data_IF_080265513451
#
_entry.id   IF_080265513451
#
_cell.length_a   1.000
_cell.length_b   1.000
_cell.length_c   1.000
_cell.angle_alpha   90.00
_cell.angle_beta   90.00
_cell.angle_gamma   90.00
#
_symmetry.space_group_name_H-M   'P 1'
#
loop_
_entity.id
_entity.type
_entity.pdbx_description
1 polymer ?
#
# COMPACT_ATOMS: atom_id res chain seq x y z
N UNK A 1 40.03 24.47 11.29
CA UNK A 1 39.99 24.74 9.99
C UNK A 1 38.80 24.51 9.04
N UNK A 2 38.27 25.68 9.15
CA UNK A 2 37.01 26.44 8.22
C UNK A 2 36.98 27.54 7.88
N UNK A 3 38.09 27.89 7.80
CA UNK A 3 38.04 29.70 6.93
C UNK A 3 38.46 29.36 5.62
N UNK A 4 39.56 28.76 5.50
CA UNK A 4 40.00 28.17 3.53
C UNK A 4 38.97 28.15 3.04
N UNK A 5 38.29 26.66 3.32
CA UNK A 5 37.20 26.31 2.28
C UNK A 5 36.26 27.69 1.69
N UNK A 6 35.67 28.25 2.87
CA UNK A 6 35.06 29.24 2.14
C UNK A 6 35.78 30.57 1.56
N UNK A 7 37.03 30.58 1.69
CA UNK A 7 37.11 31.61 0.97
C UNK A 7 37.59 31.08 -0.42
N UNK A 8 38.64 30.14 -0.52
CA UNK A 8 38.51 29.34 -2.02
C UNK A 8 37.04 29.35 -2.42
N UNK A 9 35.74 29.05 -2.29
CA UNK A 9 34.89 29.09 -2.79
C UNK A 9 34.28 30.59 -3.30
N UNK A 10 34.64 31.50 -2.56
CA UNK A 10 34.19 32.98 -3.08
C UNK A 10 35.42 33.61 -3.85
N UNK A 11 36.15 32.92 -4.38
CA UNK A 11 37.26 33.15 -5.44
C UNK A 11 36.87 32.06 -6.39
N UNK A 12 36.51 31.09 -6.51
CA UNK A 12 36.34 30.32 -7.56
C UNK A 12 34.72 31.01 -8.29
N UNK A 13 34.03 31.71 -7.42
CA UNK A 13 32.68 32.22 -7.72
C UNK A 13 33.03 33.71 -8.72
N UNK A 14 34.21 34.23 -8.10
CA UNK A 14 34.38 35.51 -8.64
C UNK A 14 35.07 35.09 -10.09
N UNK A 15 35.84 33.78 -10.40
CA UNK A 15 36.39 33.65 -11.31
C UNK A 15 35.28 33.27 -12.64
N UNK A 16 34.65 32.45 -12.40
CA UNK A 16 33.26 32.52 -12.77
C UNK A 16 32.06 32.97 -13.49
N UNK A 17 32.12 34.04 -12.87
CA UNK A 17 31.07 35.54 -13.34
C UNK A 17 31.84 36.54 -13.54
N UNK A 18 32.86 36.62 -13.26
CA UNK A 18 34.19 37.95 -13.77
C UNK A 18 34.17 38.12 -15.32
N UNK A 19 33.75 37.03 -15.92
CA UNK A 19 33.89 37.31 -17.51
C UNK A 19 32.66 37.44 -18.01
N UNK A 20 31.55 38.03 -17.77
CA UNK A 20 30.49 38.21 -18.39
C UNK A 20 29.49 39.71 -18.03
N UNK A 21 31.01 40.45 -17.34
CA UNK A 21 30.26 42.40 -17.18
C UNK A 21 31.32 42.81 -18.09
N UNK A 22 30.67 43.04 -18.67
CA UNK A 22 31.12 44.31 -20.16
C UNK A 22 30.13 44.61 -20.81
N UNK A 23 28.62 45.32 -19.98
CA UNK A 23 28.03 46.49 -20.89
C UNK A 23 27.59 47.37 -19.67
N UNK A 24 27.92 48.09 -19.97
CA UNK A 24 26.60 49.05 -18.38
C UNK A 24 26.01 49.28 -19.41
N UNK A 25 24.46 49.11 -18.72
CA UNK A 25 23.12 49.66 -18.98
C UNK A 25 23.47 50.57 -17.33
N UNK A 26 23.13 52.28 -18.02
CA UNK A 26 22.94 53.08 -16.70
C UNK A 26 21.39 52.90 -16.70
N UNK A 27 21.11 52.35 -15.28
CA UNK A 27 20.15 52.72 -14.98
C UNK A 27 19.89 53.62 -14.35
N UNK A 28 18.80 54.96 -14.71
CA UNK A 28 18.19 55.42 -14.36
C UNK A 28 17.08 55.47 -12.78
N UNK A 29 17.41 55.88 -11.90
CA UNK A 29 16.64 55.65 -10.79
C UNK A 29 15.64 56.73 -11.18
N UNK A 30 14.27 56.11 -11.29
CA UNK A 30 12.80 56.24 -11.05
C UNK A 30 12.18 56.01 -9.26
N UNK A 31 12.34 56.85 -8.42
CA UNK A 31 11.52 56.95 -7.68
C UNK A 31 10.35 57.59 -7.61
N UNK A 32 9.98 56.53 -8.44
CA UNK A 32 7.90 56.41 -8.70
C UNK A 32 7.23 55.76 -7.35
N UNK A 33 6.19 56.54 -6.87
CA UNK A 33 5.49 56.39 -5.87
C UNK A 33 4.50 55.11 -6.32
N UNK A 34 5.02 53.57 -5.47
CA UNK A 34 4.04 52.66 -5.83
C UNK A 34 2.94 52.85 -4.70
N UNK A 35 2.00 53.62 -5.19
CA UNK A 35 0.53 54.28 -4.26
C UNK A 35 -0.31 52.53 -4.43
N UNK A 36 -0.25 52.20 -3.47
CA UNK A 36 -0.98 50.98 -3.11
C UNK A 36 -2.52 51.12 -3.76
N UNK A 37 -2.46 49.84 -4.76
CA UNK A 37 -3.66 49.23 -5.12
C UNK A 37 -3.17 48.02 -5.38
N UNK A 38 -3.21 47.29 -4.43
CA UNK A 38 -3.38 45.66 -3.73
C UNK A 38 -5.08 45.29 -4.42
N UNK A 39 -5.26 44.93 -5.57
CA UNK A 39 -6.44 44.48 -5.75
C UNK A 39 -6.74 43.56 -4.77
N UNK A 40 -8.27 44.19 -4.01
CA UNK A 40 -8.80 43.04 -3.19
C UNK A 40 -9.02 42.02 -3.72
N UNK A 41 -8.33 40.77 -3.41
CA UNK A 41 -8.85 39.33 -3.73
C UNK A 41 -10.15 39.05 -3.01
N UNK A 42 -11.22 38.62 -3.40
CA UNK A 42 -12.29 38.25 -2.40
C UNK A 42 -11.78 37.23 -1.86
N UNK A 43 -12.36 37.47 -0.80
CA UNK A 43 -12.18 36.44 0.15
C UNK A 43 -13.41 35.52 -0.28
N UNK A 44 -13.35 35.06 -1.54
CA UNK A 44 -13.99 33.61 -1.63
C UNK A 44 -13.52 32.25 -1.63
N UNK A 45 -13.43 31.28 -0.64
CA UNK A 45 -13.13 29.80 -0.96
C UNK A 45 -11.55 29.90 -0.70
N UNK A 46 -11.02 30.50 0.33
CA UNK A 46 -9.71 29.48 0.76
C UNK A 46 -10.45 28.26 1.07
N UNK A 47 -10.41 27.37 -0.26
CA UNK A 47 -10.54 25.99 0.08
C UNK A 47 -9.68 25.57 1.23
N UNK A 48 -10.06 25.12 2.30
CA UNK A 48 -9.25 24.74 3.24
C UNK A 48 -8.94 23.26 2.74
N UNK A 49 -7.57 23.09 1.83
CA UNK A 49 -6.93 21.94 1.95
C UNK A 49 -6.54 21.35 3.26
N UNK A 50 -8.13 20.55 3.41
CA UNK A 50 -7.96 19.65 4.84
C UNK A 50 -6.65 18.99 4.49
N UNK A 51 -5.51 19.06 5.06
CA UNK A 51 -4.14 18.28 5.31
C UNK A 51 -5.43 16.76 5.23
N UNK A 52 -5.15 15.56 5.00
CA UNK A 52 -5.52 14.74 4.69
C UNK A 52 -5.29 14.03 6.27
N UNK A 53 -6.61 13.64 6.75
CA UNK A 53 -6.18 13.53 8.09
C UNK A 53 -5.31 12.58 8.53
N UNK A 54 -4.65 13.12 9.51
CA UNK A 54 -2.91 12.46 9.66
C UNK A 54 -3.82 11.00 10.35
N UNK A 55 -3.45 9.80 9.51
CA UNK A 55 -3.87 8.41 10.04
C UNK A 55 -3.13 8.17 11.23
N UNK A 56 -3.55 8.37 12.18
CA UNK A 56 -3.17 8.09 13.38
C UNK A 56 -2.23 6.29 13.49
N UNK A 57 -1.53 6.07 12.56
CA UNK A 57 -0.83 4.67 12.97
C UNK A 57 -0.15 3.97 14.16
N UNK A 58 -1.01 3.32 14.80
CA UNK A 58 -0.70 2.47 15.97
C UNK A 58 0.58 1.09 15.65
N UNK A 59 1.52 1.84 15.66
CA UNK A 59 2.69 0.53 15.75
C UNK A 59 3.21 -0.32 16.84
N UNK A 60 3.48 -1.69 16.91
CA UNK A 60 3.81 -2.55 17.36
C UNK A 60 5.18 -2.85 17.02
N UNK A 61 6.43 -2.25 18.25
CA UNK A 61 7.47 -2.62 17.96
C UNK A 61 7.59 -3.79 18.03
N UNK A 62 9.17 -4.66 16.85
CA UNK A 62 9.51 -5.73 16.77
C UNK A 62 9.63 -6.70 18.25
N UNK A 63 10.18 -6.07 19.47
CA UNK A 63 10.53 -6.76 20.60
C UNK A 63 9.39 -6.84 21.15
N UNK A 64 8.29 -6.77 20.90
CA UNK A 64 6.86 -6.42 21.86
C UNK A 64 6.33 -7.82 21.69
N UNK A 65 5.88 -8.34 22.38
CA UNK A 65 5.21 -9.53 22.66
C UNK A 65 3.88 -9.10 23.45
N UNK A 66 3.06 -9.79 22.45
CA UNK A 66 1.47 -9.47 23.01
C UNK A 66 0.58 -10.83 23.45
N UNK A 67 0.09 -10.92 24.36
CA UNK A 67 -1.05 -12.20 24.37
C UNK A 67 -2.15 -11.60 25.19
N UNK A 68 -3.13 -12.17 23.80
CA UNK A 68 -4.71 -11.67 24.19
C UNK A 68 -5.32 -11.07 22.92
N UNK A 69 -6.48 -10.34 23.01
CA UNK A 69 -7.31 -9.59 21.92
C UNK A 69 -6.37 -8.03 21.40
N UNK A 70 -6.30 -7.66 20.29
CA UNK A 70 -5.50 -6.64 20.23
C UNK A 70 -6.89 -6.10 18.95
N UNK A 71 -7.06 -4.57 19.77
CA UNK A 71 -8.60 -3.92 18.96
C UNK A 71 -7.70 -2.67 18.45
N UNK A 72 -8.30 -1.88 17.36
CA UNK A 72 -7.75 -0.73 16.72
C UNK A 72 -8.81 0.00 16.01
N UNK A 73 -9.06 1.24 15.92
CA UNK A 73 -9.65 2.01 15.24
C UNK A 73 -8.89 3.06 13.63
N UNK A 74 -8.22 2.39 14.57
CA UNK A 74 -7.21 3.26 12.94
C UNK A 74 -5.91 2.08 12.42
N UNK A 75 -5.54 2.26 11.36
CA UNK A 75 -4.16 1.31 10.65
C UNK A 75 -3.34 1.35 11.61
N UNK A 76 -2.89 -0.11 12.00
CA UNK A 76 -1.88 -0.78 12.53
C UNK A 76 -0.96 -1.29 12.11
N UNK A 77 -0.18 -1.24 12.55
CA UNK A 77 1.48 -1.49 11.82
C UNK A 77 2.34 -2.88 13.24
N UNK A 78 2.59 -3.77 12.62
CA UNK A 78 3.08 -4.95 13.66
C UNK A 78 4.55 -5.75 12.69
N UNK A 79 5.00 -5.04 14.02
CA UNK A 79 6.53 -5.97 13.64
C UNK A 79 6.78 -7.07 14.76
N UNK A 80 5.91 -7.22 15.92
CA UNK A 80 6.75 -7.58 17.43
C UNK A 80 5.83 -9.27 17.04
N UNK A 81 5.54 -9.48 18.03
CA UNK A 81 4.95 -11.01 17.91
C UNK A 81 3.46 -10.83 18.52
N UNK A 82 2.14 -11.49 18.26
CA UNK A 82 0.60 -11.51 18.94
C UNK A 82 0.62 -12.97 18.85
N UNK A 83 0.23 -13.27 20.10
CA UNK A 83 -1.00 -14.18 20.69
C UNK A 83 -2.03 -14.26 21.19
N UNK A 84 -2.95 -13.77 19.74
CA UNK A 84 -4.58 -13.70 20.42
C UNK A 84 -5.18 -13.22 19.17
N UNK A 85 -6.33 -12.60 19.05
CA UNK A 85 -6.89 -11.84 18.08
C UNK A 85 -6.54 -10.82 17.57
N UNK A 86 -6.31 -10.10 16.12
CA UNK A 86 -6.55 -8.88 15.88
C UNK A 86 -7.87 -8.34 15.04
N UNK A 87 -8.41 -7.04 15.41
CA UNK A 87 -9.33 -6.60 15.51
C UNK A 87 -9.08 -5.67 14.90
N UNK A 88 -9.18 -4.73 13.58
CA UNK A 88 -9.16 -3.25 12.85
C UNK A 88 -9.97 -2.99 12.25
N UNK A 89 -10.49 -1.41 12.38
CA UNK A 89 -11.67 -0.75 11.72
C UNK A 89 -10.72 -0.46 10.49
N UNK A 90 -9.46 -0.60 10.33
CA UNK A 90 -8.80 -0.03 9.06
C UNK A 90 -7.74 -0.96 8.68
N UNK A 91 -6.74 -0.27 7.84
CA UNK A 91 -6.05 -1.02 6.91
C UNK A 91 -4.65 -1.72 8.46
N UNK A 92 -4.17 -2.93 8.19
CA UNK A 92 -3.64 -3.94 8.76
C UNK A 92 -2.23 -3.98 7.74
N UNK A 93 -1.01 -3.37 8.37
CA UNK A 93 0.22 -3.76 8.20
C UNK A 93 1.11 -4.69 8.88
N UNK A 94 1.55 -5.79 8.67
CA UNK A 94 2.28 -6.67 9.35
C UNK A 94 3.00 -7.58 8.70
N UNK A 95 4.30 -7.24 9.06
CA UNK A 95 5.80 -7.58 9.24
C UNK A 95 6.76 -8.46 10.47
N UNK A 96 5.88 -8.85 10.98
CA UNK A 96 5.88 -9.87 12.47
C UNK A 96 5.21 -11.06 12.29
N UNK A 97 4.70 -11.84 13.44
CA UNK A 97 4.56 -12.71 13.80
C UNK A 97 2.86 -12.84 14.19
N UNK A 98 1.86 -13.40 13.73
CA UNK A 98 0.64 -13.65 14.52
C UNK A 98 0.12 -15.45 14.53
N UNK A 99 -0.09 -14.88 15.87
CA UNK A 99 -1.12 -16.51 16.22
C UNK A 99 -2.39 -16.31 16.84
N UNK A 100 -3.17 -16.73 15.91
CA UNK A 100 -4.67 -16.22 16.27
C UNK A 100 -5.31 -15.41 14.81
N UNK A 101 -6.62 -14.68 15.19
CA UNK A 101 -7.37 -14.32 13.79
C UNK A 101 -7.29 -12.80 13.61
N UNK A 102 -7.32 -12.39 12.15
CA UNK A 102 -7.40 -11.21 12.22
C UNK A 102 -7.87 -10.49 11.26
N UNK A 103 -9.07 -9.82 11.73
CA UNK A 103 -10.09 -8.79 10.87
C UNK A 103 -9.78 -7.46 10.74
N UNK A 104 -9.91 -7.23 9.52
CA UNK A 104 -10.10 -5.81 9.25
C UNK A 104 -10.48 -5.44 7.99
N UNK A 105 -10.46 -4.04 7.16
CA UNK A 105 -10.75 -3.42 6.22
C UNK A 105 -9.72 -4.25 4.63
N UNK A 106 -8.39 -3.37 5.16
CA UNK A 106 -7.43 -4.24 4.09
C UNK A 106 -6.23 -4.72 5.05
N UNK A 107 -5.71 -6.05 4.42
CA UNK A 107 -4.68 -6.43 4.97
C UNK A 107 -3.83 -6.54 4.20
N UNK A 108 -2.00 -5.99 4.23
CA UNK A 108 -1.03 -6.23 3.80
C UNK A 108 0.20 -7.04 4.35
N UNK A 109 0.34 -8.27 4.44
CA UNK A 109 1.51 -9.31 5.07
C UNK A 109 2.73 -8.94 4.00
N UNK A 110 3.60 -8.32 4.47
CA UNK A 110 5.17 -8.09 4.04
C UNK A 110 5.87 -9.21 4.02
N UNK A 111 6.10 -9.46 5.48
CA UNK A 111 6.77 -10.50 6.11
C UNK A 111 6.83 -11.59 7.29
N UNK A 112 6.93 -12.52 7.60
CA UNK A 112 6.40 -12.93 8.78
C UNK A 112 5.84 -14.38 8.86
N UNK A 113 5.02 -14.82 9.46
CA UNK A 113 4.31 -15.98 9.69
C UNK A 113 3.04 -15.49 10.50
N UNK A 114 1.78 -16.35 9.98
CA UNK A 114 0.59 -16.14 10.28
C UNK A 114 -0.22 -17.46 10.61
N UNK A 115 -0.36 -17.54 11.59
CA UNK A 115 -1.26 -19.04 12.62
C UNK A 115 -2.53 -18.62 12.83
N UNK A 116 -3.52 -18.78 12.24
CA UNK A 116 -4.73 -18.48 11.98
C UNK A 116 -5.73 -18.05 10.95
N UNK A 117 -6.81 -17.33 10.86
CA UNK A 117 -7.47 -17.31 9.91
C UNK A 117 -7.36 -16.07 9.90
N UNK A 118 -7.89 -14.87 7.63
CA UNK A 118 -7.72 -13.45 8.00
C UNK A 118 -9.01 -13.41 7.17
N UNK A 119 -9.21 -12.59 7.82
CA UNK A 119 -10.60 -12.00 7.01
C UNK A 119 -10.68 -10.40 6.94
N UNK A 120 -10.78 -10.31 5.61
CA UNK A 120 -10.66 -8.74 5.23
C UNK A 120 -12.02 -8.05 4.41
N UNK A 121 -12.31 -6.96 4.59
CA UNK A 121 -13.58 -6.86 3.82
C UNK A 121 -13.45 -6.14 2.32
N UNK A 122 -12.49 -5.86 2.17
CA UNK A 122 -11.51 -5.66 0.56
C UNK A 122 -10.70 -6.17 0.30
N UNK A 123 -9.46 -6.35 0.41
CA UNK A 123 -8.37 -6.65 0.11
C UNK A 123 -7.34 -7.35 0.90
N UNK A 124 -6.76 -8.48 0.60
CA UNK A 124 -5.57 -8.96 1.24
C UNK A 124 -4.62 -9.24 0.13
N UNK A 125 -3.16 -8.58 0.54
CA UNK A 125 -2.43 -8.30 -0.04
C UNK A 125 -0.88 -9.37 0.89
N UNK A 126 -0.06 -10.39 0.24
CA UNK A 126 0.86 -11.31 0.89
C UNK A 126 1.92 -11.21 0.27
N UNK A 127 2.70 -10.42 1.00
CA UNK A 127 3.80 -10.47 -0.39
C UNK A 127 5.21 -11.71 -0.19
N UNK A 128 6.09 -11.58 -0.89
CA UNK A 128 7.28 -13.03 -0.94
C UNK A 128 7.47 -13.66 0.40
N UNK A 129 7.96 -12.75 1.24
CA UNK A 129 8.33 -12.97 2.31
C UNK A 129 6.91 -13.49 3.18
N UNK A 130 6.23 -13.23 2.98
CA UNK A 130 5.06 -13.68 4.21
C UNK A 130 4.48 -15.26 3.79
N UNK A 131 4.56 -15.49 5.07
CA UNK A 131 4.06 -16.68 5.24
C UNK A 131 2.07 -17.15 6.08
N UNK A 132 1.38 -17.80 5.16
CA UNK A 132 -0.21 -18.21 6.11
C UNK A 132 -0.25 -19.36 6.44
N UNK A 133 -0.81 -20.09 7.48
CA UNK A 133 -1.40 -20.88 7.80
C UNK A 133 -2.89 -20.55 8.37
N UNK A 134 -3.78 -21.04 7.45
CA UNK A 134 -4.82 -20.35 7.77
C UNK A 134 -5.42 -20.58 6.66
N UNK A 135 -7.12 -20.00 6.47
CA UNK A 135 -8.16 -19.53 5.75
C UNK A 135 -8.41 -18.57 5.11
N UNK A 136 -8.59 -17.77 4.20
CA UNK A 136 -8.49 -16.19 3.63
C UNK A 136 -9.82 -16.10 2.77
N UNK A 137 -10.12 -15.17 3.96
CA UNK A 137 -11.56 -14.37 3.06
C UNK A 137 -11.61 -12.93 3.20
N UNK A 138 -11.60 -12.72 1.81
CA UNK A 138 -11.67 -11.01 1.17
C UNK A 138 -12.51 -10.99 -0.01
N UNK A 139 -12.93 -9.54 -0.29
CA UNK A 139 -13.15 -9.48 -1.78
C UNK A 139 -12.27 -9.99 -2.70
N UNK A 140 -10.48 -9.43 -2.32
CA UNK A 140 -9.99 -9.55 -3.90
C UNK A 140 -8.79 -10.05 -2.78
N UNK A 141 -8.07 -10.84 -3.53
CA UNK A 141 -6.41 -11.18 -2.95
C UNK A 141 -5.69 -11.43 -3.71
N UNK A 142 -4.21 -11.09 -3.34
CA UNK A 142 -3.07 -10.87 -4.40
C UNK A 142 -1.89 -11.84 -3.50
N UNK A 143 -1.39 -12.38 -3.91
CA UNK A 143 -0.44 -13.15 -3.37
C UNK A 143 0.60 -13.66 -4.32
N UNK A 144 2.06 -13.44 -3.51
CA UNK A 144 3.06 -13.65 -3.96
C UNK A 144 3.97 -14.27 -3.03
N UNK A 145 3.19 -14.78 -1.77
CA UNK A 145 3.73 -15.55 -0.38
C UNK A 145 3.89 -17.35 -0.49
N UNK A 146 3.50 -17.96 0.53
CA UNK A 146 2.89 -18.93 0.78
C UNK A 146 1.78 -18.96 1.43
N UNK A 147 0.87 -19.87 0.77
CA UNK A 147 -0.73 -19.56 2.04
C UNK A 147 -0.96 -21.10 1.79
N UNK A 148 -1.04 -21.77 3.12
CA UNK A 148 -1.71 -22.79 3.30
C UNK A 148 -3.02 -23.03 3.82
N UNK A 149 -4.28 -23.07 3.14
CA UNK A 149 -5.41 -22.68 4.06
C UNK A 149 -6.39 -22.39 2.64
N UNK A 150 -7.37 -22.33 2.76
CA UNK A 150 -8.78 -22.06 1.80
C UNK A 150 -8.65 -20.39 1.52
N UNK A 151 -8.87 -19.80 0.39
CA UNK A 151 -9.03 -18.75 0.01
C UNK A 151 -10.34 -18.98 -0.63
N UNK A 152 -11.48 -17.78 0.06
CA UNK A 152 -12.84 -17.38 -0.23
C UNK A 152 -12.73 -16.44 -0.69
N UNK A 153 -12.86 -15.65 -1.84
CA UNK A 153 -13.12 -14.69 -2.30
C UNK A 153 -14.81 -14.18 -3.62
N UNK A 154 -15.22 -13.45 -3.11
CA UNK A 154 -16.41 -12.80 -3.99
C UNK A 154 -15.30 -11.85 -5.31
N UNK A 155 -14.46 -11.25 -5.15
CA UNK A 155 -13.84 -10.75 -6.60
C UNK A 155 -12.74 -11.94 -7.34
N UNK A 156 -11.87 -11.49 -7.25
CA UNK A 156 -10.39 -11.45 -7.73
C UNK A 156 -9.65 -12.26 -7.08
N UNK A 157 -9.24 -13.35 -7.16
CA UNK A 157 -7.58 -14.00 -6.84
C UNK A 157 -6.64 -13.84 -7.45
N UNK A 158 -5.31 -13.15 -7.28
CA UNK A 158 -4.08 -13.19 -8.05
C UNK A 158 -3.01 -13.89 -7.41
N UNK A 159 -2.37 -14.29 -8.27
CA UNK A 159 -1.43 -15.30 -7.81
C UNK A 159 -0.33 -14.91 -8.66
N UNK A 160 0.99 -14.22 -8.26
CA UNK A 160 1.85 -13.88 -8.72
C UNK A 160 3.04 -14.70 -9.20
N UNK A 161 4.28 -14.32 -9.04
CA UNK A 161 5.18 -15.18 -9.71
C UNK A 161 6.20 -16.04 -8.66
N UNK A 162 5.68 -15.81 -7.19
CA UNK A 162 6.72 -17.12 -6.06
C UNK A 162 4.99 -17.41 -5.35
N UNK A 163 4.49 -17.26 -5.71
CA UNK A 163 3.39 -17.35 -4.83
C UNK A 163 2.99 -19.19 -4.94
N UNK A 164 3.03 -19.48 -3.83
CA UNK A 164 2.75 -20.92 -3.27
C UNK A 164 0.99 -20.90 -2.77
N UNK A 165 0.59 -21.56 -3.13
CA UNK A 165 -0.75 -22.20 -2.71
C UNK A 165 -0.86 -23.26 -2.51
N UNK A 166 -1.24 -23.84 -0.61
CA UNK A 166 -1.45 -25.01 -0.90
C UNK A 166 -3.60 -25.24 -0.10
N UNK A 167 -4.41 -25.66 -0.72
CA UNK A 167 -5.59 -25.58 -0.68
C UNK A 167 -6.90 -25.08 -1.68
N UNK A 168 -8.15 -24.90 -1.21
CA UNK A 168 -8.48 -24.66 -2.31
C UNK A 168 -8.61 -23.48 -2.08
N UNK A 169 -9.63 -23.07 -4.05
CA UNK A 169 -9.78 -21.44 -4.41
C UNK A 169 -11.09 -21.38 -4.30
N UNK A 170 -11.86 -20.76 -3.97
CA UNK A 170 -13.05 -19.90 -4.61
C UNK A 170 -13.18 -18.50 -4.85
N UNK A 171 -13.71 -18.13 -6.05
CA UNK A 171 -13.26 -16.89 -6.53
C UNK A 171 -14.17 -16.61 -8.05
N UNK A 172 -14.17 -15.79 -8.02
CA UNK A 172 -15.29 -15.27 -9.37
C UNK A 172 -14.13 -15.07 -10.87
N UNK A 173 -12.94 -14.47 -10.18
CA UNK A 173 -11.97 -14.12 -11.44
C UNK A 173 -10.92 -14.69 -10.67
N UNK A 174 -10.33 -15.38 -11.21
CA UNK A 174 -8.85 -16.39 -10.95
C UNK A 174 -7.52 -15.68 -11.75
N UNK A 175 -6.32 -15.43 -11.41
CA UNK A 175 -5.40 -15.18 -12.70
C UNK A 175 -3.88 -15.40 -11.71
N UNK A 176 -3.36 -16.70 -12.37
CA UNK A 176 -1.85 -17.19 -12.28
C UNK A 176 -1.14 -16.96 -12.81
N UNK A 177 0.21 -16.29 -12.44
CA UNK A 177 1.52 -16.02 -12.79
C UNK A 177 2.44 -17.44 -13.50
N UNK A 178 3.35 -17.10 -14.42
CA UNK A 178 4.06 -18.79 -14.87
C UNK A 178 4.35 -19.56 -13.85
N UNK A 179 5.22 -18.73 -13.00
CA UNK A 179 5.83 -19.36 -11.70
C UNK A 179 5.26 -19.58 -10.54
N UNK A 180 3.96 -18.95 -10.51
CA UNK A 180 3.26 -19.43 -9.43
C UNK A 180 2.64 -21.07 -9.09
N UNK A 181 2.91 -21.60 -8.29
CA UNK A 181 2.26 -22.76 -7.34
C UNK A 181 1.10 -22.97 -6.78
N UNK A 182 0.33 -23.50 -7.42
CA UNK A 182 -1.07 -24.19 -6.76
C UNK A 182 -1.12 -25.40 -6.78
N UNK A 183 -1.93 -25.81 -5.64
CA UNK A 183 -2.14 -27.09 -5.10
C UNK A 183 -3.37 -27.22 -4.83
N UNK A 184 -4.13 -27.97 -5.00
CA UNK A 184 -5.42 -27.51 -4.90
C UNK A 184 -7.02 -27.44 -6.09
N UNK A 185 -7.93 -27.51 -5.70
CA UNK A 185 -9.09 -27.17 -6.51
C UNK A 185 -9.57 -25.46 -6.98
N UNK A 186 -9.79 -25.15 -7.86
CA UNK A 186 -10.09 -23.93 -7.89
C UNK A 186 -11.90 -23.73 -8.43
N UNK A 187 -12.47 -23.16 -8.10
CA UNK A 187 -13.94 -23.16 -7.72
C UNK A 187 -14.44 -21.88 -8.58
N UNK A 188 -14.35 -21.46 -10.08
CA UNK A 188 -15.22 -20.10 -10.11
C UNK A 188 -16.64 -20.43 -10.05
N UNK A 189 -16.51 -19.01 -9.24
CA UNK A 189 -18.72 -18.77 -9.69
C UNK A 189 -18.61 -17.99 -10.38
N UNK A 190 -19.15 -19.12 -11.45
CA UNK A 190 -19.40 -18.00 -12.78
C UNK A 190 -21.04 -17.75 -13.33
N UNK A 191 -21.35 -16.99 -11.52
CA UNK A 191 -22.52 -16.81 -11.68
C UNK A 191 -23.45 -16.07 -12.95
N UNK A 192 -23.78 -16.02 -14.00
CA UNK A 192 -23.90 -15.68 -15.33
C UNK A 192 -24.40 -16.32 -16.70
N UNK A 193 -23.13 -17.76 -16.72
CA UNK A 193 -22.81 -18.09 -18.13
C UNK A 193 -22.90 -19.65 -17.79
N UNK A 194 -24.59 -19.99 -18.13
CA UNK A 194 -24.55 -21.21 -18.25
C UNK A 194 -24.27 -21.70 -19.85
N UNK A 195 -23.18 -22.74 -18.87
CA UNK A 195 -22.24 -23.85 -20.01
C UNK A 195 -22.28 -24.57 -20.68
N UNK A 196 -23.67 -25.22 -20.01
CA UNK A 196 -24.69 -26.37 -21.18
C UNK A 196 -25.18 -25.57 -22.40
N UNK A 197 -25.65 -24.14 -22.19
CA UNK A 197 -26.53 -23.31 -23.13
C UNK A 197 -25.66 -23.16 -24.41
N UNK A 198 -24.01 -22.59 -23.79
CA UNK A 198 -22.74 -21.94 -24.38
C UNK A 198 -22.25 -23.15 -25.25
N UNK A 199 -22.11 -24.21 -24.93
CA UNK A 199 -21.92 -25.84 -25.18
C UNK A 199 -22.58 -26.14 -26.60
N UNK A 200 -24.03 -26.15 -26.23
CA UNK A 200 -25.29 -26.44 -27.10
C UNK A 200 -25.38 -25.81 -28.59
N UNK A 201 -25.01 -24.11 -28.63
CA UNK A 201 -24.95 -23.67 -29.37
C UNK A 201 -23.76 -24.39 -30.64
N UNK A 202 -22.44 -24.72 -29.80
CA UNK A 202 -21.24 -24.93 -30.76
C UNK A 202 -21.25 -26.42 -31.27
N UNK A 203 -22.47 -27.12 -31.20
CA UNK A 203 -22.63 -28.84 -31.86
C UNK A 203 -24.64 -28.88 -32.48
N UNK A 204 -24.86 -27.76 -32.56
CA UNK A 204 -26.15 -27.65 -33.58
C UNK A 204 -25.36 -27.45 -35.20
N UNK A 205 -25.00 -28.68 -35.36
CA UNK A 205 -24.89 -28.87 -36.70
C UNK A 205 -26.31 -28.96 -37.80
#
# INVERSE_FOLDING_TARGET
MGSEAKENAKRAMRELFGSLAGEAIEMENPEEEFDSVLPEIPEEEVAVFQSPAKVERTKIGGETVITGTVKSSGALEIYGTIYGDVYSDDDVHLYGHVAGNINCRNFCHYAGAIKGNVTATDNIEVGSSGAILGDLVAKNVRSDGRVSGNLVTSGKVELLENAIVSGDVNTRYFTMKNSACLRGVVHLDGSGRDVDSAFADCFNF
#
